data_IF_539384311502
#
_entry.id   IF_539384311502
#
_cell.length_a   1.000
_cell.length_b   1.000
_cell.length_c   1.000
_cell.angle_alpha   90.00
_cell.angle_beta   90.00
_cell.angle_gamma   90.00
#
_symmetry.space_group_name_H-M   'P 1'
#
loop_
_entity.id
_entity.type
_entity.pdbx_description
1 polymer ?
#
# COMPACT_ATOMS: atom_id res chain seq x y z
N UNK A 1 -3.37 -1.39 43.10
CA UNK A 1 -3.14 -0.58 42.18
C UNK A 1 -4.00 0.14 41.89
N UNK A 2 -3.53 1.80 42.07
CA UNK A 2 -5.16 2.72 42.01
C UNK A 2 -5.96 2.31 40.30
N UNK A 3 -7.44 1.77 40.83
CA UNK A 3 -8.09 2.15 39.57
C UNK A 3 -7.93 3.56 38.31
N UNK A 4 -7.63 4.74 39.05
CA UNK A 4 -7.36 5.77 38.24
C UNK A 4 -6.07 5.53 37.43
N UNK A 5 -5.08 4.75 38.26
CA UNK A 5 -3.68 4.74 37.08
C UNK A 5 -4.46 3.42 36.09
N UNK A 6 -4.50 2.67 35.89
CA UNK A 6 -5.49 1.87 34.99
C UNK A 6 -5.94 1.91 34.40
N UNK A 7 -7.30 2.73 34.59
CA UNK A 7 -7.73 3.77 33.47
C UNK A 7 -7.00 4.35 32.84
N UNK A 8 -6.20 5.10 33.50
CA UNK A 8 -5.19 5.81 32.52
C UNK A 8 -3.99 5.01 31.48
N UNK A 9 -3.79 3.88 32.12
CA UNK A 9 -2.49 3.09 31.19
C UNK A 9 -3.19 2.57 30.08
N UNK A 10 -4.99 2.17 30.28
CA UNK A 10 -5.79 1.43 29.01
C UNK A 10 -5.86 2.59 27.89
N UNK A 11 -6.11 3.92 28.47
CA UNK A 11 -6.32 5.07 27.56
C UNK A 11 -4.99 5.20 26.92
N UNK A 12 -4.05 5.49 27.04
CA UNK A 12 -2.80 5.47 26.72
C UNK A 12 -2.38 4.49 25.26
N UNK A 13 -2.59 2.95 25.90
CA UNK A 13 -2.64 1.98 25.00
C UNK A 13 -3.31 2.12 23.83
N UNK A 14 -5.06 2.25 24.22
CA UNK A 14 -5.94 2.39 23.42
C UNK A 14 -5.37 3.94 21.75
N UNK A 15 -5.06 4.73 22.75
CA UNK A 15 -4.47 5.84 21.74
C UNK A 15 -3.69 5.38 21.16
N UNK A 16 -2.40 4.74 21.39
CA UNK A 16 -1.28 4.32 20.61
C UNK A 16 -1.70 3.58 19.47
N UNK A 17 -2.74 2.72 19.45
CA UNK A 17 -3.00 1.67 18.70
C UNK A 17 -3.97 2.19 17.64
N UNK A 18 -4.94 3.21 18.17
CA UNK A 18 -5.72 4.56 16.95
C UNK A 18 -4.96 4.94 15.84
N UNK A 19 -3.72 5.46 16.87
CA UNK A 19 -3.38 6.51 15.61
C UNK A 19 -2.21 5.38 14.89
N UNK A 20 -1.38 3.93 15.48
CA UNK A 20 -0.99 3.19 14.32
C UNK A 20 -1.96 2.71 13.17
N UNK A 21 -3.06 2.75 13.58
CA UNK A 21 -3.91 2.15 12.75
C UNK A 21 -4.71 3.46 11.78
N UNK A 22 -4.53 4.79 11.83
CA UNK A 22 -4.72 5.99 11.29
C UNK A 22 -3.65 5.65 10.40
N UNK A 23 -2.19 5.78 10.69
CA UNK A 23 -0.94 5.69 9.57
C UNK A 23 -0.92 4.87 8.91
N UNK A 24 -1.15 3.37 9.38
CA UNK A 24 -1.38 2.27 8.75
C UNK A 24 -2.50 1.89 7.15
N UNK A 25 -3.89 3.10 7.86
CA UNK A 25 -5.04 3.33 6.97
C UNK A 25 -3.94 3.84 5.82
N UNK A 26 -3.58 5.45 6.33
CA UNK A 26 -3.07 6.44 5.14
C UNK A 26 -1.97 5.70 4.59
N UNK A 27 -0.34 4.54 4.92
CA UNK A 27 0.38 3.88 4.27
C UNK A 27 -0.55 3.32 3.30
N UNK A 28 -1.72 2.30 3.45
CA UNK A 28 -2.32 1.65 2.70
C UNK A 28 -3.36 2.81 1.29
N UNK A 29 -3.75 3.51 1.63
CA UNK A 29 -3.67 4.53 1.04
C UNK A 29 -2.38 5.09 -0.35
N UNK A 30 -1.75 5.36 0.47
CA UNK A 30 -0.11 5.98 -0.39
C UNK A 30 -0.30 4.58 -1.44
N UNK A 31 0.20 3.47 -1.22
CA UNK A 31 0.27 2.42 -2.09
C UNK A 31 -0.84 2.44 -3.04
N UNK A 32 -1.67 2.55 -2.95
CA UNK A 32 -3.35 2.32 -4.34
C UNK A 32 -2.43 3.70 -5.22
N UNK A 33 -2.46 5.16 -4.43
CA UNK A 33 -2.03 6.23 -5.18
C UNK A 33 -0.96 6.08 -6.33
N UNK A 34 0.31 5.21 -5.27
CA UNK A 34 1.35 5.17 -6.13
C UNK A 34 1.31 4.34 -7.78
N UNK A 35 0.42 3.07 -7.45
CA UNK A 35 -0.46 1.99 -8.41
C UNK A 35 -0.92 2.96 -9.70
N UNK A 36 -1.52 3.84 -9.22
CA UNK A 36 -2.92 4.70 -9.79
C UNK A 36 -1.80 5.64 -10.40
N UNK A 37 -0.97 6.16 -10.10
CA UNK A 37 0.06 7.09 -10.71
C UNK A 37 0.96 6.73 -11.41
N UNK A 38 1.59 5.09 -11.14
CA UNK A 38 2.16 4.70 -12.48
C UNK A 38 1.13 4.12 -13.60
N UNK A 39 0.06 3.82 -13.81
CA UNK A 39 -1.46 3.81 -14.25
C UNK A 39 -1.42 5.23 -15.01
N UNK A 40 -1.54 6.19 -14.69
CA UNK A 40 -1.54 7.41 -15.36
C UNK A 40 -0.10 7.67 -16.29
N UNK A 41 0.67 7.62 -15.34
CA UNK A 41 1.55 8.00 -16.21
C UNK A 41 1.91 6.71 -17.52
N UNK A 42 1.56 5.37 -17.59
CA UNK A 42 1.87 4.80 -18.62
C UNK A 42 0.88 5.04 -20.11
N UNK A 43 -0.56 5.20 -19.55
CA UNK A 43 -1.03 5.93 -20.55
C UNK A 43 -0.67 7.22 -20.97
N UNK A 44 -0.06 8.54 -20.43
CA UNK A 44 0.34 9.34 -21.11
C UNK A 44 1.65 8.84 -22.26
N UNK A 45 2.37 7.97 -21.70
CA UNK A 45 3.38 7.81 -22.29
C UNK A 45 3.14 6.78 -23.61
N UNK A 46 1.94 6.35 -23.48
CA UNK A 46 1.46 5.82 -24.94
C UNK A 46 2.15 4.11 -24.35
N UNK A 47 2.31 3.89 -23.50
CA UNK A 47 2.17 2.62 -23.25
C UNK A 47 1.24 1.53 -22.68
N UNK A 48 1.77 0.19 -22.33
CA UNK A 48 0.52 -0.42 -21.80
C UNK A 48 -0.07 -0.19 -20.74
N UNK A 49 -1.00 0.45 -20.06
CA UNK A 49 -1.87 0.91 -18.82
C UNK A 49 -1.47 0.13 -17.77
N UNK A 50 -1.33 -1.04 -17.41
CA UNK A 50 -0.74 -2.04 -16.53
C UNK A 50 1.16 -1.98 -16.71
N UNK A 51 1.65 -1.78 -17.88
CA UNK A 51 3.09 -1.95 -17.62
C UNK A 51 3.88 -1.85 -15.63
N UNK A 52 4.55 -2.86 -15.34
CA UNK A 52 4.91 -2.61 -14.32
C UNK A 52 4.22 -2.99 -13.21
N UNK A 53 3.18 -2.81 -13.03
CA UNK A 53 2.24 -2.98 -12.46
C UNK A 53 0.89 -4.12 -12.63
N UNK A 54 1.52 -5.18 -13.86
CA UNK A 54 0.80 -5.58 -14.25
C UNK A 54 1.37 -7.71 -12.68
N UNK A 55 0.09 -7.83 -12.61
CA UNK A 55 0.36 -8.97 -11.39
C UNK A 55 1.34 -9.20 -10.49
N UNK A 56 1.72 -8.18 -9.67
CA UNK A 56 1.73 -8.13 -8.74
C UNK A 56 1.60 -9.15 -7.06
N UNK A 57 2.83 -9.54 -6.70
CA UNK A 57 2.53 -10.79 -5.78
C UNK A 57 2.96 -10.14 -4.39
N UNK A 58 2.61 -9.75 -3.16
CA UNK A 58 3.38 -9.07 -1.83
C UNK A 58 4.32 -8.07 -2.33
N UNK A 59 4.11 -7.30 -3.25
CA UNK A 59 5.28 -5.90 -3.74
C UNK A 59 5.10 -4.98 -2.21
N UNK A 60 6.10 -4.73 -2.62
CA UNK A 60 6.15 -3.10 -2.18
C UNK A 60 6.30 -2.24 -2.63
N UNK A 61 5.94 -0.69 -2.41
CA UNK A 61 5.42 0.72 -3.00
C UNK A 61 5.78 2.03 -2.03
N UNK A 62 6.56 2.91 -2.95
CA UNK A 62 7.32 4.15 -2.05
C UNK A 62 6.41 5.48 -2.50
N UNK A 63 6.45 6.29 -2.66
CA UNK A 63 6.01 7.54 -3.05
C UNK A 63 6.90 7.91 -3.75
N UNK A 64 8.07 7.50 -4.03
CA UNK A 64 8.88 7.85 -4.94
C UNK A 64 9.35 6.62 -5.89
N UNK A 65 8.79 5.51 -5.72
CA UNK A 65 8.75 4.33 -6.92
C UNK A 65 9.16 5.47 -8.52
N UNK A 66 9.51 4.80 -8.74
CA UNK A 66 10.52 4.91 -10.22
C UNK A 66 9.63 4.54 -11.58
N UNK A 67 9.47 4.98 -12.52
CA UNK A 67 9.15 4.72 -13.56
C UNK A 67 9.10 3.39 -14.01
N UNK A 68 8.03 2.93 -13.37
CA UNK A 68 7.41 1.24 -14.57
C UNK A 68 8.10 0.10 -14.05
N UNK A 69 8.11 -0.05 -12.96
CA UNK A 69 8.91 -1.34 -12.01
C UNK A 69 8.81 -1.22 -10.29
N UNK A 70 7.76 -1.38 -10.03
CA UNK A 70 8.38 -2.18 -8.53
C UNK A 70 9.22 -3.12 -8.01
N UNK A 71 10.20 -2.34 -7.60
CA UNK A 71 11.53 -2.85 -7.34
C UNK A 71 12.12 -3.27 -5.90
N UNK A 72 11.20 -3.28 -4.94
CA UNK A 72 11.50 -3.76 -3.60
C UNK A 72 11.11 -4.71 -3.20
N UNK A 73 12.09 -5.55 -2.08
CA UNK A 73 11.52 -6.85 -1.50
C UNK A 73 10.32 -6.76 -0.49
N UNK A 74 9.76 -8.02 -0.99
CA UNK A 74 8.56 -8.37 -0.67
C UNK A 74 8.39 -8.51 0.85
N UNK A 75 7.39 -7.42 1.65
CA UNK A 75 7.49 -7.40 3.06
C UNK A 75 8.15 -6.88 3.85
N UNK A 76 9.04 -5.70 3.21
CA UNK A 76 10.13 -4.44 3.52
C UNK A 76 8.95 -3.47 4.69
N UNK A 77 9.88 -3.07 5.71
CA UNK A 77 9.38 -2.14 7.01
C UNK A 77 8.97 -1.04 6.60
N UNK A 78 8.51 -0.61 6.90
CA UNK A 78 7.94 1.26 6.97
C UNK A 78 8.31 1.88 7.96
N UNK A 79 9.10 2.46 7.71
CA UNK A 79 8.97 3.91 9.28
C UNK A 79 9.33 4.88 8.80
N UNK A 80 8.80 5.99 9.97
CA UNK A 80 8.78 7.37 9.70
C UNK A 80 10.88 7.91 9.96
N UNK A 81 11.16 8.81 8.91
CA UNK A 81 12.21 9.42 8.57
C UNK A 81 11.91 10.64 9.13
N UNK A 82 12.65 11.07 10.18
CA UNK A 82 12.73 12.47 10.76
C UNK A 82 13.10 13.46 10.47
N UNK A 83 14.40 13.29 9.27
CA UNK A 83 14.79 14.18 8.27
C UNK A 83 13.60 14.16 7.04
N UNK A 84 13.27 13.57 6.70
CA UNK A 84 12.29 13.54 5.76
C UNK A 84 11.06 14.05 5.64
N UNK A 85 10.75 13.71 7.19
CA UNK A 85 9.21 14.20 7.28
C UNK A 85 8.46 13.15 6.91
N UNK A 86 8.30 12.01 6.30
CA UNK A 86 7.42 11.29 5.71
C UNK A 86 8.17 9.38 6.10
N UNK A 87 7.17 8.55 6.00
CA UNK A 87 7.37 7.16 5.86
C UNK A 87 7.94 6.77 4.89
N UNK A 88 9.31 5.94 4.87
CA UNK A 88 10.34 5.50 3.89
C UNK A 88 10.54 4.06 4.35
N UNK A 89 10.46 2.86 3.15
CA UNK A 89 11.00 1.64 3.45
C UNK A 89 12.27 1.63 4.18
N UNK A 90 12.50 0.94 4.79
CA UNK A 90 13.60 0.32 5.60
C UNK A 90 13.92 -1.14 5.55
N UNK A 91 15.03 -1.31 6.23
CA UNK A 91 15.07 -3.19 6.38
C UNK A 91 15.34 -2.60 7.93
N UNK A 92 15.67 -1.86 8.57
CA UNK A 92 15.25 -1.71 10.25
C UNK A 92 14.05 -2.49 10.22
N UNK A 93 13.97 -3.07 12.00
CA UNK A 93 12.60 -3.35 12.26
C UNK A 93 11.55 -2.08 12.35
N UNK A 94 10.21 -1.88 11.60
CA UNK A 94 9.59 -1.01 11.63
C UNK A 94 8.54 -1.42 12.16
N UNK A 95 7.35 -0.48 13.02
CA UNK A 95 6.25 -0.72 13.55
C UNK A 95 5.21 -1.42 12.08
N UNK A 96 5.69 -0.97 10.72
CA UNK A 96 4.75 -1.16 10.02
C UNK A 96 5.15 -1.99 8.84
N UNK A 97 4.39 -2.82 7.98
CA UNK A 97 5.17 -3.70 6.52
C UNK A 97 3.59 -3.53 5.84
N UNK A 98 4.52 -3.12 4.45
CA UNK A 98 3.23 -2.54 3.64
C UNK A 98 3.29 -3.64 2.47
N UNK A 99 2.57 -4.21 1.94
CA UNK A 99 2.66 -5.08 0.96
C UNK A 99 1.39 -4.50 -0.42
N UNK A 100 1.55 -4.91 -1.54
CA UNK A 100 0.61 -4.70 -2.37
C UNK A 100 0.50 -5.82 -3.33
N UNK A 101 -0.94 -6.36 -3.60
CA UNK A 101 -0.92 -7.14 -4.75
C UNK A 101 -1.94 -6.66 -5.66
N UNK A 102 -1.54 -6.89 -6.99
CA UNK A 102 -2.31 -6.30 -8.49
C UNK A 102 -2.80 -7.96 -9.14
N UNK A 103 -4.47 -8.07 -9.15
CA UNK A 103 -4.29 -9.05 -9.82
C UNK A 103 -5.50 -8.85 -11.60
N UNK A 104 -4.85 -8.92 -12.77
CA UNK A 104 -6.19 -8.44 -13.68
C UNK A 104 -7.03 -9.64 -13.81
N UNK A 105 -8.05 -8.43 -13.98
CA UNK A 105 -9.45 -9.26 -14.57
C UNK A 105 -9.62 -8.83 -15.90
N UNK A 106 -9.37 -9.87 -16.52
CA UNK A 106 -10.06 -10.46 -18.07
C UNK A 106 -11.33 -9.36 -18.12
N UNK A 107 -11.25 -8.95 -19.36
CA UNK A 107 -12.56 -8.48 -19.65
C UNK A 107 -13.65 -9.70 -20.35
N UNK A 108 -14.82 -9.86 -20.03
CA UNK A 108 -15.78 -10.79 -20.65
C UNK A 108 -16.31 -10.77 -21.71
N UNK A 109 -15.50 -10.26 -22.93
CA UNK A 109 -15.54 -10.13 -24.41
C UNK A 109 -15.11 -10.66 -25.05
N UNK A 110 -15.13 -11.07 -26.42
CA UNK A 110 -14.19 -11.95 -26.97
C UNK A 110 -12.62 -11.58 -27.59
N UNK A 111 -12.36 -10.33 -27.20
CA UNK A 111 -10.38 -10.39 -27.27
C UNK A 111 -10.23 -10.30 -25.91
N UNK A 112 -9.14 -11.02 -25.88
CA UNK A 112 -8.83 -11.63 -24.63
C UNK A 112 -7.43 -11.03 -24.22
N UNK A 113 -7.19 -10.01 -25.02
CA UNK A 113 -5.65 -9.30 -25.03
C UNK A 113 -5.37 -8.60 -24.33
N UNK A 114 -6.73 -7.60 -23.47
CA UNK A 114 -6.30 -6.32 -22.82
C UNK A 114 -7.43 -7.00 -21.77
N UNK A 115 -6.45 -6.58 -20.23
CA UNK A 115 -7.66 -6.58 -19.10
C UNK A 115 -8.80 -5.47 -19.15
N UNK A 116 -9.67 -5.40 -18.71
CA UNK A 116 -10.94 -4.46 -18.57
C UNK A 116 -10.20 -4.02 -17.62
N UNK A 117 -10.35 -4.49 -16.07
CA UNK A 117 -9.77 -4.29 -14.58
C UNK A 117 -8.56 -4.90 -13.99
N UNK A 118 -7.82 -3.79 -13.31
CA UNK A 118 -6.78 -3.83 -12.30
C UNK A 118 -7.45 -4.14 -10.81
N UNK A 119 -7.19 -5.24 -10.45
CA UNK A 119 -7.60 -5.20 -9.02
C UNK A 119 -6.31 -4.82 -8.15
N UNK A 120 -6.55 -4.19 -6.97
CA UNK A 120 -5.33 -3.70 -6.08
C UNK A 120 -5.97 -3.80 -4.82
N UNK A 121 -5.39 -4.91 -4.22
CA UNK A 121 -5.11 -5.03 -2.61
C UNK A 121 -3.75 -4.16 -2.71
N UNK A 122 -3.40 -3.11 -1.06
CA UNK A 122 -2.58 -2.69 -0.47
C UNK A 122 -3.08 -2.86 0.97
N UNK A 123 -2.02 -4.08 1.55
CA UNK A 123 -2.52 -4.46 3.28
C UNK A 123 -0.67 -3.65 3.94
N UNK A 124 -1.41 -3.31 5.04
CA UNK A 124 -0.72 -3.04 5.69
C UNK A 124 -0.54 -3.26 7.38
N UNK A 125 0.64 -3.60 7.75
CA UNK A 125 0.77 -4.62 8.98
C UNK A 125 1.15 -3.32 10.12
N UNK A 126 0.26 -3.68 11.25
CA UNK A 126 0.91 -2.15 12.31
C UNK A 126 1.13 -3.25 13.86
N UNK A 127 1.75 -3.45 13.69
CA UNK A 127 2.19 -4.08 15.55
C UNK A 127 1.27 -5.40 15.39
N UNK A 128 1.07 -6.27 16.38
CA UNK A 128 0.47 -7.27 17.03
C UNK A 128 -1.55 -7.07 16.54
N UNK A 129 -2.09 -7.97 16.06
CA UNK A 129 -3.22 -7.93 15.69
C UNK A 129 -3.96 -6.60 14.73
N UNK A 130 -2.92 -5.82 14.22
CA UNK A 130 -3.22 -5.08 13.54
C UNK A 130 -2.89 -4.88 12.43
N UNK A 131 -3.50 -5.43 11.26
CA UNK A 131 -3.56 -4.98 9.70
C UNK A 131 -4.59 -4.11 9.15
N UNK A 132 -4.75 -3.45 7.91
CA UNK A 132 -5.40 -2.68 7.59
C UNK A 132 -5.22 -3.16 6.03
N UNK A 133 -6.50 -3.27 5.54
CA UNK A 133 -6.28 -3.69 3.75
C UNK A 133 -7.08 -2.99 3.15
N UNK A 134 -6.67 -2.51 1.93
CA UNK A 134 -7.22 -1.75 0.82
C UNK A 134 -7.63 -2.14 -0.66
N UNK A 135 -9.10 -1.98 -1.00
CA UNK A 135 -9.29 -3.06 -2.12
C UNK A 135 -9.65 -1.60 -2.98
N UNK A 136 -9.19 -1.54 -4.00
CA UNK A 136 -9.71 -0.84 -5.18
C UNK A 136 -9.37 -1.56 -6.45
N UNK A 137 -10.57 -0.50 -7.97
CA UNK A 137 -10.10 -1.19 -9.17
C UNK A 137 -9.23 0.42 -9.71
N UNK A 138 -9.02 -0.08 -10.81
CA UNK A 138 -8.16 0.61 -11.92
C UNK A 138 -8.79 0.04 -13.26
N UNK A 139 -9.69 0.94 -13.96
CA UNK A 139 -9.54 0.14 -14.76
C UNK A 139 -8.91 1.74 -16.20
N UNK A 140 -9.27 0.58 -17.43
CA UNK A 140 -9.07 1.13 -18.64
C UNK A 140 -9.20 1.86 -19.34
N UNK A 141 -9.28 3.66 -19.44
CA UNK A 141 -9.89 4.73 -19.48
C UNK A 141 -9.71 5.11 -20.92
N UNK A 142 -8.97 4.24 -21.97
CA UNK A 142 -8.93 4.58 -23.68
C UNK A 142 -9.75 3.47 -23.71
#
# INVERSE_FOLDING_TARGET
MSTAVFVITQAISVGSRTRDRIVATHLASEGVEVVRNIRDRNWRAGRSWIQGIDDLTDACVQWDSEYDTISCAAGTNVAYDSGLMYYVQTTAAGPFSRTITTTLIPADTPNPGDPERLKIIASVTCGTNCSISLEEYLYNWK
#
